data_IF_170008368366
#
_entry.id   IF_170008368366
#
_cell.length_a   1.000
_cell.length_b   1.000
_cell.length_c   1.000
_cell.angle_alpha   90.00
_cell.angle_beta   90.00
_cell.angle_gamma   90.00
#
_symmetry.space_group_name_H-M   'P 1'
#
loop_
_entity.id
_entity.type
_entity.pdbx_description
1 polymer ?
#
# COMPACT_ATOMS: atom_id res chain seq x y z
N UNK A 1 23.76 6.13 -15.96
CA UNK A 1 22.88 6.68 -16.31
C UNK A 1 22.16 6.21 -18.00
N UNK A 2 23.40 5.74 -18.82
CA UNK A 2 23.19 5.18 -19.93
C UNK A 2 22.30 4.09 -20.10
N UNK A 3 22.66 2.81 -19.19
CA UNK A 3 21.66 1.49 -18.71
C UNK A 3 20.59 1.59 -18.87
N UNK A 4 20.09 2.79 -17.34
CA UNK A 4 18.76 3.37 -17.25
C UNK A 4 18.01 3.94 -18.74
N UNK A 5 18.79 4.84 -19.50
CA UNK A 5 17.85 5.33 -20.58
C UNK A 5 18.18 4.21 -21.67
N UNK A 6 18.65 3.25 -21.77
CA UNK A 6 17.92 2.15 -22.38
C UNK A 6 17.05 1.50 -21.98
N UNK A 7 16.99 1.39 -20.97
CA UNK A 7 15.41 0.75 -20.42
C UNK A 7 14.73 1.34 -20.70
N UNK A 8 14.55 2.77 -20.31
CA UNK A 8 13.31 3.94 -20.82
C UNK A 8 13.21 3.62 -22.45
N UNK A 9 14.27 3.54 -23.12
CA UNK A 9 13.80 3.95 -24.77
C UNK A 9 12.98 2.33 -25.10
N UNK A 10 13.33 1.58 -24.31
CA UNK A 10 13.09 0.13 -24.69
C UNK A 10 11.68 0.10 -24.67
N UNK A 11 11.25 0.63 -23.33
CA UNK A 11 9.71 1.05 -22.82
C UNK A 11 8.81 1.35 -23.83
N UNK A 12 9.54 2.45 -24.34
CA UNK A 12 9.09 3.48 -25.44
C UNK A 12 8.61 2.70 -26.75
N UNK A 13 9.67 1.77 -27.23
CA UNK A 13 10.02 1.12 -28.50
C UNK A 13 8.99 -0.19 -28.10
N UNK A 14 8.63 -0.60 -27.18
CA UNK A 14 7.56 -1.70 -27.03
C UNK A 14 6.06 -0.74 -26.18
N UNK A 15 5.74 -0.22 -26.81
CA UNK A 15 4.70 0.59 -26.48
C UNK A 15 3.74 0.00 -27.45
N UNK A 16 2.29 -0.30 -27.40
CA UNK A 16 0.84 0.15 -27.85
C UNK A 16 0.97 0.71 -28.71
N UNK A 17 -0.02 0.41 -29.99
CA UNK A 17 -0.24 1.76 -30.75
C UNK A 17 -0.91 2.51 -30.19
N UNK A 18 -1.90 2.46 -29.56
CA UNK A 18 -2.60 3.77 -29.10
C UNK A 18 -1.50 4.80 -28.01
N UNK A 19 -0.41 4.66 -27.96
CA UNK A 19 0.16 5.70 -27.38
C UNK A 19 0.46 5.16 -26.00
N UNK A 20 0.67 3.86 -25.18
CA UNK A 20 0.51 3.48 -23.75
C UNK A 20 1.21 2.39 -23.69
N UNK A 21 1.62 1.81 -22.33
CA UNK A 21 2.69 0.79 -22.17
C UNK A 21 1.79 -0.42 -22.13
N UNK A 22 2.52 -1.85 -23.18
CA UNK A 22 1.76 -2.80 -23.02
C UNK A 22 2.04 -3.24 -22.05
N UNK A 23 0.66 -4.16 -21.65
CA UNK A 23 0.47 -5.34 -20.85
C UNK A 23 -0.36 -6.54 -21.67
N UNK A 24 -0.07 -7.07 -22.96
CA UNK A 24 -1.00 -8.12 -23.20
C UNK A 24 -0.11 -9.19 -22.79
N UNK A 25 1.10 -9.71 -22.82
CA UNK A 25 1.32 -11.15 -22.50
C UNK A 25 2.04 -11.11 -21.37
N UNK A 26 1.71 -9.91 -20.12
CA UNK A 26 2.19 -10.37 -18.78
C UNK A 26 0.40 -10.06 -17.67
N UNK A 27 0.98 -11.15 -16.85
CA UNK A 27 -0.71 -11.36 -15.98
C UNK A 27 -0.36 -10.49 -14.64
N UNK A 28 0.44 -9.38 -14.31
CA UNK A 28 0.22 -8.27 -12.92
C UNK A 28 0.38 -7.37 -13.31
N UNK A 29 -0.52 -6.45 -12.78
CA UNK A 29 -0.55 -4.80 -12.69
C UNK A 29 0.62 -4.56 -12.66
N UNK A 30 1.56 -4.99 -11.67
CA UNK A 30 3.02 -4.84 -11.73
C UNK A 30 3.64 -4.86 -12.85
N UNK A 31 3.40 -5.49 -14.08
CA UNK A 31 3.94 -5.83 -15.20
C UNK A 31 3.61 -4.49 -15.91
N UNK A 32 2.25 -3.89 -15.72
CA UNK A 32 2.73 -2.57 -16.14
C UNK A 32 3.14 -1.41 -15.81
N UNK A 33 2.83 -1.27 -14.16
CA UNK A 33 2.91 -0.34 -13.70
C UNK A 33 4.70 -0.19 -13.10
N UNK A 34 5.48 -0.94 -13.11
CA UNK A 34 7.20 -1.56 -13.41
C UNK A 34 7.81 -0.25 -14.19
N UNK A 35 7.50 -0.74 -15.97
CA UNK A 35 7.59 0.28 -17.14
C UNK A 35 7.55 1.69 -16.56
N UNK A 36 6.03 1.75 -16.10
CA UNK A 36 5.59 3.03 -15.76
C UNK A 36 6.68 3.98 -14.33
N UNK A 37 6.78 3.14 -13.93
CA UNK A 37 8.26 4.04 -12.65
C UNK A 37 9.14 4.40 -13.36
N UNK A 38 9.74 3.45 -14.41
CA UNK A 38 11.29 3.74 -15.19
C UNK A 38 10.48 4.98 -15.75
N UNK A 39 10.04 4.82 -16.81
CA UNK A 39 9.62 6.04 -17.59
C UNK A 39 9.36 7.77 -16.65
N UNK A 40 8.43 7.59 -15.37
CA UNK A 40 8.53 8.88 -14.62
C UNK A 40 10.04 8.81 -13.74
N UNK A 41 10.47 8.40 -13.67
CA UNK A 41 11.98 8.52 -12.72
C UNK A 41 13.21 9.07 -14.02
N UNK A 42 13.46 8.50 -15.16
CA UNK A 42 14.16 9.04 -16.10
C UNK A 42 13.36 10.60 -16.58
N UNK A 43 11.92 10.50 -17.05
CA UNK A 43 11.43 11.47 -18.06
C UNK A 43 12.18 12.78 -16.43
N UNK A 44 11.88 12.47 -15.31
CA UNK A 44 12.45 13.57 -13.98
C UNK A 44 13.92 14.28 -14.20
N UNK A 45 14.74 12.76 -14.45
CA UNK A 45 15.96 12.96 -14.84
C UNK A 45 16.69 13.71 -15.94
N UNK A 46 15.51 13.48 -17.05
CA UNK A 46 16.40 13.90 -18.27
C UNK A 46 15.46 15.29 -19.27
N UNK A 47 14.26 14.87 -18.90
CA UNK A 47 13.44 15.61 -19.14
C UNK A 47 12.97 15.54 -20.59
N UNK A 48 13.11 14.14 -21.27
CA UNK A 48 12.79 13.51 -22.46
C UNK A 48 11.50 13.52 -22.85
N UNK A 49 10.57 14.16 -23.71
CA UNK A 49 9.33 14.58 -23.71
C UNK A 49 9.17 12.78 -24.12
N UNK A 50 9.67 12.28 -25.26
CA UNK A 50 9.07 10.84 -25.48
C UNK A 50 8.74 10.13 -24.00
N UNK A 51 9.72 9.86 -22.99
CA UNK A 51 9.47 9.37 -21.83
C UNK A 51 7.93 10.05 -21.03
N UNK A 52 8.02 11.35 -20.83
CA UNK A 52 6.56 12.42 -20.32
C UNK A 52 5.50 11.84 -20.81
N UNK A 53 5.31 11.94 -22.18
CA UNK A 53 4.36 11.61 -23.10
C UNK A 53 3.49 10.35 -22.98
N UNK A 54 4.45 9.17 -22.60
CA UNK A 54 3.96 7.80 -22.80
C UNK A 54 3.69 7.61 -21.16
N UNK A 55 4.41 8.11 -20.11
CA UNK A 55 3.96 8.33 -18.83
C UNK A 55 3.17 8.89 -18.16
N UNK A 56 2.45 9.85 -18.38
CA UNK A 56 1.54 10.58 -18.65
C UNK A 56 -0.15 9.46 -19.09
N UNK A 57 0.24 9.42 -20.29
CA UNK A 57 -1.53 8.66 -21.19
C UNK A 57 -1.52 6.97 -20.62
N UNK A 58 -0.38 6.76 -20.05
CA UNK A 58 -0.35 5.43 -19.45
C UNK A 58 -0.87 5.12 -18.47
N UNK A 59 -0.46 6.20 -16.89
CA UNK A 59 -0.93 6.54 -15.97
C UNK A 59 -2.47 6.73 -16.02
N UNK A 60 -2.95 7.60 -16.65
CA UNK A 60 -4.35 8.02 -16.98
C UNK A 60 -4.82 7.14 -17.16
N UNK A 61 -4.43 6.03 -18.31
CA UNK A 61 -5.00 4.80 -18.56
C UNK A 61 -5.25 3.86 -17.43
N UNK A 62 -4.25 3.72 -16.82
CA UNK A 62 -4.22 2.69 -15.41
C UNK A 62 -5.41 3.13 -14.50
N UNK A 63 -5.44 4.45 -14.38
CA UNK A 63 -6.36 5.14 -13.30
C UNK A 63 -7.94 5.11 -13.64
N UNK A 64 -7.80 5.15 -15.29
CA UNK A 64 -9.29 4.60 -15.98
C UNK A 64 -9.81 3.37 -15.68
N UNK A 65 -9.22 2.27 -15.92
CA UNK A 65 -9.09 0.68 -15.82
C UNK A 65 -9.27 0.33 -14.63
N UNK A 66 -9.27 1.36 -12.70
CA UNK A 66 -9.65 0.79 -12.17
C UNK A 66 -10.72 0.84 -11.35
N UNK A 67 -10.88 -0.43 -10.55
CA UNK A 67 -12.48 -0.35 -10.08
C UNK A 67 -13.07 0.20 -9.17
N UNK A 68 -12.49 1.21 -9.10
CA UNK A 68 -12.91 2.72 -8.11
C UNK A 68 -11.48 3.06 -7.74
N UNK A 69 -11.61 4.23 -7.10
CA UNK A 69 -10.41 5.07 -6.40
C UNK A 69 -10.07 4.26 -4.91
N UNK A 70 -8.82 4.26 -5.11
CA UNK A 70 -8.38 3.62 -3.77
C UNK A 70 -7.85 1.56 -4.15
N UNK A 71 -8.78 1.13 -5.07
CA UNK A 71 -9.06 -0.31 -5.46
C UNK A 71 -8.11 -0.71 -6.81
N UNK A 72 -7.23 -1.87 -6.57
CA UNK A 72 -6.22 -2.04 -7.00
C UNK A 72 -6.80 -3.79 -7.69
N UNK A 73 -6.93 -3.96 -9.71
CA UNK A 73 -7.14 -4.79 -9.98
C UNK A 73 -5.80 -5.77 -9.57
N UNK A 74 -6.16 -7.52 -9.28
CA UNK A 74 -4.96 -8.63 -9.35
C UNK A 74 -4.11 -8.25 -10.47
N UNK A 75 -4.97 -8.38 -12.06
CA UNK A 75 -4.06 -8.75 -12.82
C UNK A 75 -4.74 -7.11 -13.91
N UNK A 76 -3.95 -6.67 -14.73
CA UNK A 76 -4.51 -5.32 -15.78
C UNK A 76 -3.54 -6.34 -17.45
N UNK A 77 -4.37 -5.67 -18.50
CA UNK A 77 -3.91 -6.09 -19.75
C UNK A 77 -4.87 -5.31 -20.18
N UNK A 78 -3.63 -4.86 -21.50
CA UNK A 78 -4.02 -4.47 -22.73
C UNK A 78 -4.42 -5.37 -23.98
N UNK A 79 -5.68 -4.86 -24.45
CA UNK A 79 -6.00 -5.88 -25.58
C UNK A 79 -6.47 -4.47 -26.51
N UNK A 80 -7.00 -5.29 -27.61
CA UNK A 80 -7.65 -4.84 -29.31
C UNK A 80 -6.68 -4.37 -30.08
N UNK A 81 -6.97 -4.03 -31.09
CA UNK A 81 -5.66 -3.65 -32.22
C UNK A 81 -4.46 -3.05 -31.66
N UNK A 82 -5.24 -1.68 -31.39
CA UNK A 82 -4.95 -0.83 -30.90
C UNK A 82 -3.66 -0.74 -29.83
N UNK A 83 -4.34 -1.64 -28.81
CA UNK A 83 -3.61 -1.92 -27.59
C UNK A 83 -4.27 -0.87 -26.31
N UNK A 84 -5.31 0.12 -26.50
CA UNK A 84 -6.37 0.70 -25.58
C UNK A 84 -7.45 0.19 -24.95
N UNK A 85 -7.53 -1.40 -25.33
CA UNK A 85 -8.76 -1.81 -24.03
C UNK A 85 -8.10 -2.18 -22.96
N UNK A 86 -8.59 -2.05 -21.87
CA UNK A 86 -8.79 -3.13 -20.98
C UNK A 86 -9.55 -4.33 -20.76
N UNK A 87 -8.54 -5.38 -19.90
CA UNK A 87 -9.09 -6.53 -18.93
C UNK A 87 -8.74 -6.52 -17.74
N UNK A 88 -9.20 -6.79 -16.96
CA UNK A 88 -9.26 -6.85 -15.42
C UNK A 88 -9.11 -7.68 -14.91
N UNK A 89 -8.46 -8.87 -14.29
CA UNK A 89 -9.20 -9.66 -12.85
C UNK A 89 -9.16 -9.14 -11.67
N UNK A 90 -10.69 -9.08 -10.98
CA UNK A 90 -11.08 -8.08 -10.26
C UNK A 90 -10.53 -7.99 -8.79
N UNK A 91 -10.30 -6.85 -8.38
CA UNK A 91 -10.01 -6.80 -6.85
C UNK A 91 -9.90 -7.94 -5.69
N UNK A 92 -9.10 -8.18 -5.10
CA UNK A 92 -9.54 -7.97 -3.60
C UNK A 92 -9.43 -6.08 -2.39
N UNK A 93 -10.20 -6.62 -1.26
CA UNK A 93 -9.62 -5.81 -0.96
C UNK A 93 -8.52 -4.60 -0.79
N UNK A 94 -8.48 -3.39 -0.88
CA UNK A 94 -7.09 -2.87 -0.91
C UNK A 94 -5.90 -2.79 -1.13
N UNK A 95 -5.64 -3.88 -0.09
CA UNK A 95 -3.93 -3.81 -0.03
C UNK A 95 -3.49 -5.59 -0.09
N UNK A 96 -4.05 -6.22 -1.18
CA UNK A 96 -3.70 -7.21 -1.82
C UNK A 96 -2.27 -7.69 -2.66
N UNK A 97 -2.17 -6.66 -3.75
CA UNK A 97 -1.93 -6.96 -5.14
C UNK A 97 -0.23 -6.29 -5.75
N UNK A 98 -0.44 -5.41 -5.06
CA UNK A 98 1.20 -4.83 -5.43
C UNK A 98 1.35 -2.89 -4.19
N UNK A 99 1.92 -3.31 -3.60
CA UNK A 99 2.41 -2.68 -2.62
C UNK A 99 3.58 -1.01 -2.71
N UNK A 100 3.98 -0.97 -4.29
CA UNK A 100 4.80 -0.13 -4.18
C UNK A 100 4.13 0.76 -5.32
N UNK A 101 3.05 1.46 -4.82
CA UNK A 101 2.82 2.78 -5.92
C UNK A 101 2.79 3.93 -5.55
N UNK A 102 3.81 4.24 -4.33
CA UNK A 102 3.94 5.37 -3.63
C UNK A 102 5.02 6.48 -4.87
N UNK A 103 6.20 5.23 -5.23
CA UNK A 103 6.80 6.08 -5.96
C UNK A 103 6.44 6.77 -7.79
N UNK A 104 5.07 5.83 -8.10
CA UNK A 104 4.23 5.99 -9.33
C UNK A 104 3.62 7.64 -8.85
N UNK A 105 2.70 7.71 -7.71
CA UNK A 105 2.29 8.78 -7.11
C UNK A 105 2.86 10.03 -6.90
N UNK A 106 3.96 9.64 -5.75
CA UNK A 106 4.87 10.59 -5.77
C UNK A 106 5.26 11.63 -7.54
N UNK A 107 5.45 10.68 -7.95
CA UNK A 107 6.15 11.32 -9.63
C UNK A 107 5.28 11.80 -9.96
N UNK A 108 4.01 11.02 -10.19
CA UNK A 108 2.84 11.86 -11.12
C UNK A 108 1.97 12.53 -10.77
N UNK A 109 1.91 12.75 -9.40
CA UNK A 109 1.60 14.36 -8.47
C UNK A 109 2.16 15.36 -9.25
N UNK A 110 3.73 15.56 -9.37
CA UNK A 110 4.77 16.58 -8.99
C UNK A 110 4.70 16.92 -10.82
N UNK A 111 4.65 15.59 -11.58
CA UNK A 111 5.14 15.95 -12.94
C UNK A 111 3.69 16.16 -13.72
N UNK A 112 2.64 15.68 -13.04
CA UNK A 112 1.06 15.86 -14.20
C UNK A 112 0.21 16.19 -13.62
N UNK A 113 -0.56 17.37 -13.90
CA UNK A 113 -2.19 17.79 -13.62
C UNK A 113 -2.81 16.51 -13.41
N UNK A 114 -2.99 15.91 -12.73
CA UNK A 114 -4.47 14.98 -12.62
C UNK A 114 -5.12 14.70 -11.27
N UNK A 115 -6.36 15.40 -11.29
CA UNK A 115 -7.85 15.52 -10.44
C UNK A 115 -8.02 13.81 -9.92
N UNK A 116 -7.57 12.79 -11.15
CA UNK A 116 -8.15 11.25 -11.26
C UNK A 116 -7.12 10.78 -9.60
N UNK A 117 -5.48 11.22 -10.42
CA UNK A 117 -4.73 10.43 -9.29
C UNK A 117 -4.89 11.28 -7.64
N UNK A 118 -5.04 12.71 -7.81
CA UNK A 118 -5.75 12.82 -6.48
C UNK A 118 -6.43 12.41 -5.87
N UNK A 119 -7.99 11.86 -6.23
CA UNK A 119 -8.78 11.18 -5.91
C UNK A 119 -8.66 9.94 -5.47
N UNK A 120 -7.70 9.20 -5.83
CA UNK A 120 -7.33 7.84 -6.24
C UNK A 120 -6.54 7.81 -4.74
N UNK A 121 -5.20 9.19 -4.70
CA UNK A 121 -4.03 8.80 -3.63
C UNK A 121 -5.03 9.07 -1.93
N UNK A 122 -6.45 10.06 -2.38
CA UNK A 122 -6.83 10.34 -1.36
C UNK A 122 -7.82 8.93 -0.55
N UNK A 123 -8.16 8.14 -1.68
CA UNK A 123 -9.23 7.15 -1.59
C UNK A 123 -8.56 5.80 -0.77
N UNK A 124 -7.21 5.88 -1.43
CA UNK A 124 -6.27 4.87 -0.85
C UNK A 124 -5.75 5.76 0.72
N UNK A 125 -5.60 6.79 0.89
CA UNK A 125 -5.30 6.92 2.21
C UNK A 125 -6.47 6.94 3.52
N UNK A 126 -7.66 6.82 2.98
CA UNK A 126 -8.58 7.31 3.29
C UNK A 126 -9.06 5.55 3.93
N UNK A 127 -8.74 4.35 3.37
CA UNK A 127 -9.09 2.90 3.48
C UNK A 127 -7.84 2.72 4.83
N UNK A 128 -6.61 3.05 4.40
CA UNK A 128 -5.58 3.07 5.06
C UNK A 128 -5.98 3.23 6.53
N UNK A 129 -6.33 4.85 6.43
CA UNK A 129 -6.59 5.56 7.90
C UNK A 129 -7.81 4.57 8.68
N UNK A 130 -8.55 4.34 8.20
CA UNK A 130 -10.24 3.91 8.83
C UNK A 130 -9.98 2.31 9.23
N UNK A 131 -9.66 1.85 8.03
CA UNK A 131 -10.27 0.44 7.68
C UNK A 131 -8.76 -0.64 7.96
N UNK A 132 -7.88 -0.43 7.41
CA UNK A 132 -6.68 -1.13 7.34
C UNK A 132 -6.35 -1.72 8.37
N UNK A 133 -5.88 -2.66 8.53
CA UNK A 133 -5.10 -2.80 10.00
C UNK A 133 -3.87 -1.92 10.24
N UNK A 134 -3.29 -2.03 11.62
CA UNK A 134 -2.69 -1.16 11.32
C UNK A 134 -1.29 -1.69 11.68
N UNK A 135 -1.49 -3.29 12.30
CA UNK A 135 -0.17 -4.08 13.21
C UNK A 135 -0.70 -5.75 12.69
N UNK A 136 0.46 -6.10 13.33
CA UNK A 136 -0.10 -8.05 13.26
C UNK A 136 -0.94 -7.76 14.96
N UNK A 137 -1.06 -6.86 15.85
CA UNK A 137 -1.80 -7.14 16.87
C UNK A 137 -3.51 -6.96 16.62
N UNK A 138 -4.53 -7.99 16.49
CA UNK A 138 -5.80 -7.88 16.15
C UNK A 138 -6.72 -8.04 17.58
N UNK A 139 -7.64 -7.76 18.04
CA UNK A 139 -8.75 -8.08 18.85
C UNK A 139 -9.18 -9.57 18.02
N UNK A 140 -10.20 -9.63 18.98
CA UNK A 140 -10.86 -10.98 18.62
C UNK A 140 -12.16 -10.78 17.61
N UNK A 141 -12.69 -9.60 17.81
CA UNK A 141 -13.58 -8.92 16.71
C UNK A 141 -12.77 -8.88 15.63
N UNK A 142 -11.87 -7.75 15.19
CA UNK A 142 -11.28 -7.80 14.37
C UNK A 142 -10.34 -8.96 13.67
N UNK A 143 -10.13 -10.20 14.15
CA UNK A 143 -9.65 -11.79 13.95
C UNK A 143 -11.40 -12.39 13.22
N UNK A 144 -11.67 -11.97 14.02
CA UNK A 144 -13.39 -12.66 13.19
C UNK A 144 -13.93 -12.30 12.03
N UNK A 145 -13.41 -10.92 11.91
CA UNK A 145 -14.46 -10.15 10.21
C UNK A 145 -13.21 -9.89 9.27
N UNK A 146 -11.80 -10.12 9.89
CA UNK A 146 -10.31 -9.52 8.67
C UNK A 146 -9.61 -11.35 8.26
N UNK A 147 -9.09 -11.69 9.46
CA UNK A 147 -8.62 -12.87 9.21
C UNK A 147 -9.67 -13.97 8.46
N UNK A 148 -8.42 -15.29 7.87
CA UNK A 148 -9.48 -16.29 7.72
C UNK A 148 -9.37 -17.84 8.39
N UNK A 149 -9.48 -18.77 8.33
CA UNK A 149 -9.26 -19.71 8.99
C UNK A 149 -7.58 -20.45 8.86
N UNK A 150 -7.01 -19.56 7.60
CA UNK A 150 -5.29 -20.00 8.11
C UNK A 150 -4.46 -19.15 8.60
N UNK A 151 -5.19 -18.52 9.53
CA UNK A 151 -4.82 -17.33 10.58
C UNK A 151 -4.57 -18.05 11.39
N UNK A 152 -3.49 -18.07 12.04
CA UNK A 152 -2.81 -18.42 13.64
C UNK A 152 -2.90 -17.27 14.55
N UNK A 153 -3.28 -17.50 15.78
CA UNK A 153 -3.18 -16.53 16.71
C UNK A 153 -2.91 -16.96 18.00
N UNK A 154 -2.01 -15.84 18.66
CA UNK A 154 -1.46 -16.36 19.82
C UNK A 154 -2.32 -14.54 21.08
N UNK A 155 -2.64 -15.22 22.00
CA UNK A 155 -2.88 -14.48 22.94
C UNK A 155 -1.94 -13.48 22.95
N UNK A 156 -1.64 -12.26 23.33
CA UNK A 156 -1.37 -11.02 24.02
C UNK A 156 -1.04 -10.55 25.48
N UNK A 157 -2.16 -10.23 25.13
CA UNK A 157 -3.12 -9.48 27.01
C UNK A 157 -4.60 -9.94 26.59
N UNK A 158 -5.02 -9.37 27.52
CA UNK A 158 -6.80 -9.64 27.65
C UNK A 158 -7.76 -9.29 26.52
N UNK A 159 -7.03 -8.41 25.86
CA UNK A 159 -7.93 -7.71 24.31
C UNK A 159 -7.20 -8.59 22.95
N UNK A 160 -6.12 -7.91 23.05
CA UNK A 160 -5.04 -8.12 21.66
C UNK A 160 -4.57 -9.54 21.61
N UNK A 161 -4.65 -10.06 20.14
CA UNK A 161 -3.96 -11.36 19.96
C UNK A 161 -2.58 -11.33 19.16
N UNK A 162 -1.80 -11.70 19.03
CA UNK A 162 -0.75 -11.46 17.54
C UNK A 162 -0.99 -12.45 17.01
N UNK A 163 -1.00 -11.68 15.08
CA UNK A 163 -1.14 -12.82 14.00
C UNK A 163 -0.31 -12.91 13.18
N UNK A 164 0.16 -14.08 12.65
CA UNK A 164 1.18 -14.66 11.59
C UNK A 164 1.08 -13.34 10.27
N UNK A 165 0.05 -13.16 9.91
CA UNK A 165 -0.81 -12.21 9.33
C UNK A 165 -1.24 -11.17 9.35
N UNK A 166 -0.08 -10.06 10.02
CA UNK A 166 -0.27 -8.54 10.12
C UNK A 166 0.13 -7.73 8.79
N UNK A 167 -0.16 -6.80 8.59
CA UNK A 167 0.36 -5.48 7.55
C UNK A 167 1.88 -5.60 7.38
N UNK A 168 1.92 -6.05 6.41
CA UNK A 168 3.59 -5.93 5.95
C UNK A 168 4.00 -4.60 5.79
N UNK A 169 5.28 -4.89 6.83
CA UNK A 169 6.25 -3.31 6.92
C UNK A 169 5.12 -2.45 5.71
N UNK A 170 4.55 -1.36 6.44
CA UNK A 170 3.33 -0.65 5.65
C UNK A 170 3.94 0.18 4.72
N UNK A 171 4.09 -0.21 3.25
CA UNK A 171 4.67 0.40 2.03
C UNK A 171 3.49 1.60 1.79
N UNK A 172 2.34 1.01 2.13
CA UNK A 172 0.66 2.01 2.67
C UNK A 172 1.19 3.10 3.18
N UNK A 173 2.16 3.33 3.98
CA UNK A 173 2.17 4.66 4.98
C UNK A 173 2.68 5.47 4.12
N UNK A 174 3.59 5.41 3.41
CA UNK A 174 3.97 6.46 2.70
C UNK A 174 3.22 7.28 1.91
N UNK A 175 1.53 6.75 1.34
CA UNK A 175 0.82 7.33 0.58
C UNK A 175 0.13 8.25 1.90
N UNK A 176 0.03 8.30 3.01
CA UNK A 176 0.18 8.63 4.26
C UNK A 176 0.72 9.95 4.48
N UNK A 177 1.75 10.17 3.69
CA UNK A 177 2.76 11.10 3.80
C UNK A 177 2.22 12.39 2.99
N UNK A 178 2.12 11.75 1.41
CA UNK A 178 1.09 12.34 0.10
C UNK A 178 -0.04 13.06 0.76
N UNK A 179 -1.41 11.79 1.12
CA UNK A 179 -2.24 12.39 1.72
C UNK A 179 -1.68 13.96 2.48
N UNK A 180 -0.99 13.85 3.45
CA UNK A 180 -0.93 14.50 4.54
C UNK A 180 0.02 16.33 3.24
N UNK A 181 0.99 15.48 2.43
CA UNK A 181 1.18 16.58 1.40
C UNK A 181 0.25 17.72 0.84
N UNK A 182 -0.80 16.99 0.22
CA UNK A 182 -2.06 17.20 -0.42
C UNK A 182 -2.90 18.17 0.22
N UNK A 183 -3.19 17.70 1.50
CA UNK A 183 -4.05 18.23 2.62
C UNK A 183 -3.98 19.28 3.34
N UNK A 184 -2.91 18.94 4.19
CA UNK A 184 -2.40 19.86 5.06
C UNK A 184 -2.81 18.87 6.01
N UNK A 185 -4.35 17.94 6.50
CA UNK A 185 -5.12 17.16 7.43
C UNK A 185 -3.90 16.53 8.30
N UNK A 186 -4.31 16.64 9.93
CA UNK A 186 -2.75 16.24 10.92
C UNK A 186 -3.26 14.97 10.96
N UNK A 187 -4.25 14.21 10.60
CA UNK A 187 -4.76 12.97 10.77
C UNK A 187 -3.83 11.71 9.67
N UNK A 188 -3.25 11.85 8.55
CA UNK A 188 -2.77 11.32 7.96
C UNK A 188 -0.99 11.53 8.86
N UNK A 189 -0.32 13.16 8.88
CA UNK A 189 0.34 12.43 10.39
C UNK A 189 0.84 11.73 11.55
N UNK A 190 -0.62 11.92 11.72
CA UNK A 190 -0.66 11.19 13.34
C UNK A 190 -0.31 9.45 13.47
N UNK A 191 -1.25 9.34 12.10
CA UNK A 191 -1.11 7.83 11.59
C UNK A 191 0.76 7.43 11.25
N UNK A 192 1.45 8.31 10.28
CA UNK A 192 2.64 8.10 9.83
C UNK A 192 3.46 8.23 11.41
N UNK A 193 3.13 9.01 12.31
CA UNK A 193 3.89 9.09 13.71
C UNK A 193 3.89 7.80 14.70
N UNK A 194 2.02 6.76 14.26
CA UNK A 194 1.75 5.94 15.49
C UNK A 194 2.41 4.88 14.71
N UNK A 195 2.43 4.65 13.19
CA UNK A 195 3.44 3.79 12.76
C UNK A 195 5.13 3.63 12.98
N UNK A 196 5.42 4.61 13.09
CA UNK A 196 6.55 5.21 13.09
C UNK A 196 7.50 4.57 15.13
N UNK A 197 6.19 5.02 15.56
CA UNK A 197 7.00 4.98 17.14
C UNK A 197 6.18 3.77 17.93
N UNK A 198 5.08 3.10 17.00
CA UNK A 198 4.36 1.69 17.45
C UNK A 198 5.04 0.50 16.49
N UNK A 199 4.38 0.45 15.37
CA UNK A 199 4.58 -0.88 14.61
C UNK A 199 6.07 -1.38 13.91
N UNK A 200 6.64 0.14 13.24
CA UNK A 200 8.00 0.40 12.75
C UNK A 200 8.59 -0.62 13.85
N UNK A 201 8.86 0.07 15.11
CA UNK A 201 9.57 -0.26 16.74
C UNK A 201 9.40 -1.35 16.78
N UNK A 202 8.43 -2.16 16.97
CA UNK A 202 8.24 -3.64 16.88
C UNK A 202 8.69 -4.57 16.35
N UNK A 203 8.40 -3.68 14.74
CA UNK A 203 8.94 -4.85 13.69
C UNK A 203 10.38 -4.94 14.10
N UNK A 204 11.06 -3.36 14.09
CA UNK A 204 12.37 -3.85 14.25
C UNK A 204 13.14 -4.39 15.50
N UNK A 205 12.60 -4.89 16.26
CA UNK A 205 12.93 -5.46 17.98
C UNK A 205 12.93 -6.58 16.99
N UNK A 206 11.60 -7.34 16.66
CA UNK A 206 11.19 -8.66 16.07
C UNK A 206 12.69 -8.60 15.02
N UNK A 207 12.82 -8.29 14.43
CA UNK A 207 14.08 -8.53 13.44
C UNK A 207 15.34 -9.06 13.80
N UNK A 208 15.64 -8.08 14.93
CA UNK A 208 16.68 -8.42 15.84
C UNK A 208 16.75 -9.55 16.69
N UNK A 209 16.11 -10.27 16.92
CA UNK A 209 15.80 -11.67 17.30
C UNK A 209 15.44 -12.88 16.69
N UNK A 210 15.64 -12.65 15.21
CA UNK A 210 15.39 -13.37 14.45
C UNK A 210 14.11 -14.18 14.24
N UNK A 211 12.97 -13.21 15.00
CA UNK A 211 11.52 -13.48 14.91
C UNK A 211 11.09 -12.78 14.04
N UNK A 212 9.84 -13.06 12.58
CA UNK A 212 9.34 -12.74 11.94
C UNK A 212 10.15 -12.02 10.92
N UNK A 213 11.18 -12.60 10.57
CA UNK A 213 12.12 -12.60 9.89
C UNK A 213 11.91 -12.48 8.06
N UNK A 214 11.32 -11.68 7.36
CA UNK A 214 11.15 -12.10 6.05
C UNK A 214 12.14 -11.00 5.64
N UNK A 215 12.58 -11.44 4.24
CA UNK A 215 13.15 -10.73 3.44
C UNK A 215 11.91 -9.52 2.53
N UNK A 216 11.55 -10.14 2.15
CA UNK A 216 10.04 -9.01 1.81
C UNK A 216 10.26 -7.80 3.07
N UNK A 217 10.63 -7.85 4.33
CA UNK A 217 10.44 -6.37 5.64
C UNK A 217 11.45 -5.85 5.54
N UNK A 218 12.58 -5.90 4.65
CA UNK A 218 14.15 -5.31 5.22
C UNK A 218 14.40 -3.96 3.90
N UNK A 219 12.79 -3.21 3.64
CA UNK A 219 12.95 -2.26 3.26
C UNK A 219 12.34 -0.82 3.62
N UNK A 220 12.70 -0.90 5.24
CA UNK A 220 12.33 0.36 5.92
C UNK A 220 13.27 1.44 5.54
N UNK A 221 14.53 1.67 4.63
CA UNK A 221 14.65 2.80 4.43
C UNK A 221 14.21 3.35 3.10
N UNK A 222 13.32 2.50 2.66
CA UNK A 222 12.42 3.24 1.11
C UNK A 222 11.42 4.23 1.46
N UNK A 223 10.89 3.97 3.01
CA UNK A 223 9.93 4.61 3.66
C UNK A 223 9.90 5.41 5.00
N UNK A 224 10.47 4.84 5.94
CA UNK A 224 11.01 5.41 7.48
C UNK A 224 11.05 7.02 7.41
N UNK A 225 12.31 7.60 6.22
CA UNK A 225 12.20 8.82 6.00
C UNK A 225 11.52 9.52 5.58
N UNK A 226 10.35 9.26 4.89
CA UNK A 226 9.53 10.00 4.54
C UNK A 226 8.45 10.53 5.65
N UNK A 227 8.44 9.43 6.50
CA UNK A 227 7.04 9.32 7.29
C UNK A 227 7.73 10.30 8.53
N UNK A 228 9.04 10.37 8.77
CA UNK A 228 10.40 10.92 9.50
C UNK A 228 9.78 12.47 9.05
N UNK A 229 10.14 12.74 8.13
CA UNK A 229 9.83 14.12 7.27
C UNK A 229 8.28 14.45 7.82
N UNK A 230 7.41 14.25 7.55
CA UNK A 230 5.90 14.34 7.68
C UNK A 230 6.01 14.52 9.22
N UNK A 231 5.68 13.87 9.41
CA UNK A 231 6.20 13.91 11.65
C UNK A 231 6.76 15.44 11.57
N UNK A 232 7.84 15.20 11.45
CA UNK A 232 8.68 16.94 12.28
C UNK A 232 8.27 17.82 11.27
N UNK A 233 7.62 17.86 9.98
CA UNK A 233 7.52 18.66 9.98
C UNK A 233 5.92 19.34 10.30
N UNK A 234 4.54 18.44 10.61
CA UNK A 234 3.36 18.60 11.26
C UNK A 234 3.67 18.93 12.58
N UNK A 235 4.79 18.47 13.72
CA UNK A 235 5.14 18.87 14.98
C UNK A 235 5.88 19.96 14.63
N UNK A 236 6.78 20.40 13.97
CA UNK A 236 7.07 22.01 14.07
C UNK A 236 6.20 23.21 13.22
N UNK A 237 4.96 22.86 12.84
CA UNK A 237 3.83 23.35 12.71
C UNK A 237 2.81 23.43 13.71
N UNK A 238 2.39 22.56 14.23
CA UNK A 238 1.34 22.27 15.31
C UNK A 238 1.43 21.06 16.38
N UNK A 239 2.36 21.12 17.48
CA UNK A 239 2.29 19.78 17.84
C UNK A 239 1.21 19.72 18.48
N UNK A 240 0.22 20.22 19.35
CA UNK A 240 -1.03 20.17 19.35
C UNK A 240 -1.88 20.01 19.32
N UNK A 241 -2.13 20.10 17.32
CA UNK A 241 -2.97 19.85 16.92
C UNK A 241 -2.54 18.16 16.59
N UNK A 242 -0.99 17.92 16.37
CA UNK A 242 -1.01 16.55 15.96
C UNK A 242 -1.32 15.34 17.03
N UNK A 243 -0.64 15.45 18.12
CA UNK A 243 -1.07 15.29 19.57
C UNK A 243 -3.00 14.86 19.80
N UNK A 244 -4.09 15.79 19.76
CA UNK A 244 -5.34 15.67 19.12
C UNK A 244 -5.40 14.91 18.40
N UNK A 245 -5.11 15.05 16.99
CA UNK A 245 -5.29 14.38 15.57
C UNK A 245 -5.43 12.66 16.11
N UNK A 246 -4.09 12.67 16.50
CA UNK A 246 -3.52 10.98 16.85
C UNK A 246 -5.05 10.43 18.17
N UNK A 247 -4.89 11.44 19.02
CA UNK A 247 -5.82 10.64 19.88
C UNK A 247 -7.38 10.74 18.98
N UNK A 248 -7.95 11.75 18.83
CA UNK A 248 -9.45 11.45 18.09
C UNK A 248 -9.32 10.66 16.91
N UNK A 249 -7.93 9.91 16.25
CA UNK A 249 -8.16 8.61 15.04
C UNK A 249 -8.05 7.34 15.73
N UNK A 250 -7.21 7.70 16.99
CA UNK A 250 -7.33 6.13 18.09
C UNK A 250 -8.63 5.95 18.20
N UNK A 251 -9.37 6.83 18.79
CA UNK A 251 -11.03 6.97 19.70
C UNK A 251 -11.67 6.92 18.45
N UNK A 252 -11.92 7.38 17.37
CA UNK A 252 -12.78 6.74 16.50
C UNK A 252 -12.68 5.75 15.98
N UNK A 253 -10.93 5.12 15.84
CA UNK A 253 -10.96 3.67 15.42
C UNK A 253 -11.88 2.75 16.13
N UNK A 254 -11.22 2.68 17.68
CA UNK A 254 -11.52 1.89 18.72
C UNK A 254 -13.58 2.56 18.65
N UNK A 255 -14.13 3.54 18.47
CA UNK A 255 -15.47 3.06 18.09
C UNK A 255 -15.74 2.35 16.93
N UNK A 256 -14.95 2.28 16.27
CA UNK A 256 -15.59 1.58 15.05
C UNK A 256 -15.09 0.31 14.88
N UNK A 257 -14.52 -0.33 15.80
CA UNK A 257 -14.36 -2.20 15.78
C UNK A 257 -12.70 -2.14 15.53
N UNK A 258 -12.21 -1.36 15.51
CA UNK A 258 -10.52 -1.07 14.72
C UNK A 258 -9.83 -0.72 15.67
N UNK A 259 -9.53 -1.01 17.33
CA UNK A 259 -8.60 -0.11 17.63
C UNK A 259 -7.51 -0.32 17.29
N UNK A 260 -6.17 0.51 18.03
CA UNK A 260 -4.84 0.52 17.82
C UNK A 260 -4.20 0.22 18.77
N UNK A 261 -3.14 -0.80 18.32
CA UNK A 261 -2.74 -1.66 19.40
C UNK A 261 -1.82 -0.77 19.86
N UNK A 262 -1.40 -0.04 21.16
CA UNK A 262 -0.34 0.56 21.90
C UNK A 262 0.63 0.13 22.72
N UNK A 263 0.16 -1.64 23.22
CA UNK A 263 1.27 -2.25 23.72
C UNK A 263 2.31 -2.60 23.69
N UNK A 264 3.21 -3.15 24.48
CA UNK A 264 4.20 -3.80 24.17
C UNK A 264 4.44 -4.56 23.15
N UNK A 265 5.71 -4.91 21.90
CA UNK A 265 5.59 -6.05 21.80
C UNK A 265 5.20 -7.30 21.77
N UNK A 266 5.12 -8.72 21.07
CA UNK A 266 4.94 -10.17 21.83
C UNK A 266 6.48 -10.34 22.93
N UNK A 267 6.44 -10.96 24.15
CA UNK A 267 7.44 -11.28 25.02
C UNK A 267 8.41 -12.08 23.82
N UNK A 268 9.70 -11.43 23.40
CA UNK A 268 10.70 -12.16 22.68
C UNK A 268 11.16 -12.71 24.01
N UNK A 269 11.64 -12.78 25.14
CA UNK A 269 12.22 -13.39 26.12
C UNK A 269 11.75 -14.85 26.33
N UNK A 270 10.26 -14.95 26.33
CA UNK A 270 9.72 -16.20 26.21
C UNK A 270 9.31 -17.09 25.25
N UNK A 271 8.90 -15.91 24.25
CA UNK A 271 8.20 -16.42 22.53
C UNK A 271 9.45 -16.85 21.63
N UNK A 272 9.12 -18.29 21.69
CA UNK A 272 10.13 -18.86 20.38
C UNK A 272 9.20 -18.36 19.05
N UNK A 273 10.00 -17.56 18.21
CA UNK A 273 9.12 -17.50 16.86
C UNK A 273 10.04 -17.92 15.42
N UNK A 274 9.53 -18.31 14.25
CA UNK A 274 9.85 -18.69 13.19
C UNK A 274 10.07 -17.36 12.50
N UNK A 275 10.12 -17.54 11.29
CA UNK A 275 10.89 -16.37 10.51
C UNK A 275 9.52 -15.87 9.84
N UNK A 276 7.98 -16.60 9.92
CA UNK A 276 6.65 -16.34 9.52
C UNK A 276 6.19 -15.27 10.66
N UNK A 277 6.56 -15.14 11.84
CA UNK A 277 5.71 -14.82 12.89
C UNK A 277 5.40 -15.38 13.81
N UNK A 278 5.19 -16.94 13.25
CA UNK A 278 4.58 -17.59 14.60
C UNK A 278 5.19 -18.13 15.56
N UNK A 279 4.75 -18.46 16.73
CA UNK A 279 4.85 -19.11 17.69
C UNK A 279 5.17 -20.22 18.22
N UNK A 280 6.52 -21.20 18.15
CA UNK A 280 6.37 -21.88 17.91
C UNK A 280 6.14 -23.21 19.61
N UNK A 281 6.61 -22.26 20.63
CA UNK A 281 6.14 -22.87 21.79
C UNK A 281 5.07 -22.90 22.89
N UNK A 282 3.59 -21.95 22.05
CA UNK A 282 2.68 -22.14 22.66
C UNK A 282 2.04 -22.35 21.36
N UNK A 283 0.72 -22.99 22.33
CA UNK A 283 -0.31 -23.53 20.53
C UNK A 283 -0.98 -22.38 20.62
N UNK A 284 -1.68 -22.03 19.36
CA UNK A 284 -2.47 -20.68 18.95
C UNK A 284 -3.91 -21.16 19.43
N UNK A 285 -4.57 -19.81 19.69
CA UNK A 285 -5.90 -19.82 20.16
C UNK A 285 -7.23 -19.74 18.74
N UNK A 286 -7.77 -20.62 18.88
CA UNK A 286 -8.96 -20.75 17.58
C UNK A 286 -9.97 -19.95 18.11
N UNK A 287 -10.16 -19.04 17.58
CA UNK A 287 -11.48 -17.75 17.39
C UNK A 287 -12.80 -18.07 16.16
N UNK A 288 -13.44 -17.93 16.29
CA UNK A 288 -14.50 -18.00 15.67
C UNK A 288 -14.65 -17.01 14.43
N UNK A 289 -14.80 -16.99 13.29
CA UNK A 289 -14.43 -16.66 11.86
C UNK A 289 -15.59 -16.19 10.85
N UNK A 290 -15.59 -15.60 10.87
CA UNK A 290 -16.99 -15.15 9.74
C UNK A 290 -16.43 -14.41 7.94
N UNK A 291 -15.30 -13.92 8.48
CA UNK A 291 -14.71 -13.58 7.39
C UNK A 291 -14.98 -14.38 5.75
N UNK A 292 -15.82 -14.15 4.74
CA UNK A 292 -16.31 -15.10 3.75
C UNK A 292 -14.49 -15.36 3.23
N UNK A 293 -14.46 -16.27 2.25
CA UNK A 293 -13.87 -16.72 1.51
C UNK A 293 -13.57 -15.82 0.30
N UNK A 294 -12.33 -15.67 0.47
CA UNK A 294 -12.33 -14.28 -0.72
C UNK A 294 -12.93 -14.74 -2.13
N UNK A 295 -13.43 -13.97 -2.62
CA UNK A 295 -14.43 -14.04 -3.30
C UNK A 295 -13.34 -14.48 -4.61
N UNK A 296 -13.42 -14.91 -5.67
CA UNK A 296 -12.99 -14.60 -7.25
C UNK A 296 -14.08 -14.38 -7.72
N UNK A 297 -13.98 -12.94 -7.59
CA UNK A 297 -14.78 -12.25 -8.97
C UNK A 297 -13.81 -12.10 -10.07
N UNK A 298 -15.20 -12.50 -11.46
CA UNK A 298 -14.79 -12.98 -12.85
C UNK A 298 -13.79 -12.08 -13.45
N UNK A 299 -13.14 -12.46 -14.24
CA UNK A 299 -12.45 -11.23 -15.44
C UNK A 299 -13.52 -10.98 -15.83
N UNK A 300 -12.93 -9.25 -15.69
CA UNK A 300 -13.94 -8.25 -16.82
C UNK A 300 -13.16 -7.73 -17.76
N UNK A 301 -13.93 -7.33 -18.97
CA UNK A 301 -13.64 -6.54 -20.06
C UNK A 301 -13.85 -5.31 -19.84
N UNK A 302 -13.71 -4.25 -19.95
CA UNK A 302 -13.69 -3.18 -19.49
C UNK A 302 -13.62 -2.46 -21.10
N UNK A 303 -13.33 -3.34 -21.93
CA UNK A 303 -13.50 -2.52 -23.91
C UNK A 303 -12.26 -1.41 -23.95
N UNK A 304 -12.37 -0.40 -24.93
CA UNK A 304 -12.00 0.98 -24.54
C UNK A 304 -12.39 1.81 -23.61
N UNK A 305 -11.42 2.28 -23.05
CA UNK A 305 -11.11 3.32 -22.16
C UNK A 305 -11.62 4.73 -22.64
N UNK A 306 -12.14 5.34 -21.90
CA UNK A 306 -12.25 7.10 -22.35
C UNK A 306 -10.91 7.54 -21.85
N UNK A 307 -10.42 8.07 -22.67
CA UNK A 307 -9.08 9.16 -22.05
C UNK A 307 -9.79 10.46 -22.13
N UNK A 308 -9.43 10.69 -21.38
CA UNK A 308 -9.67 12.51 -21.31
C UNK A 308 -8.32 13.28 -21.75
N UNK A 309 -8.60 14.37 -22.67
CA UNK A 309 -7.31 14.70 -23.42
C UNK A 309 -6.61 15.74 -22.76
#
# INVERSE_FOLDING_TARGET
MEVACEAADWVVRTQEPAGILSCRNAALHREFTGPLNILLDLYQATWREAYGWLAERSLNWFLAALPGPGHYPVSLYTRGERGDEAVVEPAVPPVGHARDMYPIFAAGLRLFPSERLWIHVLAEAQYLLWEQLTDNFVTADMARHRLTDRSLLWSVDDEFYWTQWGVSGDFGAQVMALAYDMTGDPAYAAYCEAHLHGTFVRQAERCRHFADWRFTWLCFGSYVPRLIEVVSRARAEDGAALDLAMQRWKSRRADQGMPVYDGPNVDLQVDEMDVNGNILNRKPVDLPREAPPRAREPVVSLGRLQMES
#
